data_IF_265818834783
#
_entry.id   IF_265818834783
#
_cell.length_a   1.000
_cell.length_b   1.000
_cell.length_c   1.000
_cell.angle_alpha   90.00
_cell.angle_beta   90.00
_cell.angle_gamma   90.00
#
_symmetry.space_group_name_H-M   'P 1'
#
loop_
_entity.id
_entity.type
_entity.pdbx_description
1 polymer ?
#
# COMPACT_ATOMS: atom_id res chain seq x y z
N UNK A 1 -2.93 18.72 -6.57
CA UNK A 1 -4.05 19.89 -6.26
C UNK A 1 -3.52 20.53 -7.43
N UNK A 2 -2.76 21.29 -8.19
CA UNK A 2 -2.86 22.47 -8.70
C UNK A 2 -3.07 21.63 -10.18
N UNK A 3 -3.28 20.38 -10.25
CA UNK A 3 -3.33 19.68 -11.74
C UNK A 3 -4.37 19.84 -12.51
N UNK A 4 -4.98 20.33 -12.00
CA UNK A 4 -6.31 20.51 -12.46
C UNK A 4 -6.78 21.74 -13.50
N UNK A 5 -5.89 22.60 -13.53
CA UNK A 5 -6.04 24.33 -13.68
C UNK A 5 -6.47 23.68 -15.28
N UNK A 6 -6.10 23.13 -15.95
CA UNK A 6 -6.29 23.14 -17.26
C UNK A 6 -7.58 23.27 -17.50
N UNK A 7 -8.60 22.80 -16.76
CA UNK A 7 -9.96 22.56 -17.54
C UNK A 7 -10.30 23.65 -17.28
N UNK A 8 -10.38 24.87 -16.72
CA UNK A 8 -10.78 25.71 -16.14
C UNK A 8 -11.89 25.48 -15.25
N UNK A 9 -11.84 24.49 -14.62
CA UNK A 9 -13.08 24.21 -13.40
C UNK A 9 -11.59 24.70 -12.24
N UNK A 10 -12.46 25.35 -11.10
CA UNK A 10 -11.87 25.53 -9.91
C UNK A 10 -12.55 23.81 -8.80
N UNK A 11 -11.63 23.49 -8.80
CA UNK A 11 -11.57 21.95 -8.31
C UNK A 11 -11.93 22.85 -6.63
N UNK A 12 -13.01 22.50 -6.01
CA UNK A 12 -12.62 22.60 -4.71
C UNK A 12 -11.80 21.46 -3.91
N UNK A 13 -10.91 22.06 -3.61
CA UNK A 13 -9.63 21.33 -2.82
C UNK A 13 -9.89 21.46 -1.27
N UNK A 14 -9.31 20.68 -0.55
CA UNK A 14 -9.23 21.49 1.11
C UNK A 14 -7.91 20.33 1.69
N UNK A 15 -7.33 20.68 2.90
CA UNK A 15 -6.41 19.53 3.00
C UNK A 15 -7.22 18.70 4.35
N UNK A 16 -7.51 17.59 4.21
CA UNK A 16 -8.15 16.90 5.04
C UNK A 16 -6.93 16.74 6.97
N UNK A 17 -8.09 16.79 7.48
CA UNK A 17 -7.70 16.78 8.57
C UNK A 17 -6.77 15.27 8.59
N UNK A 18 -6.33 14.87 9.78
CA UNK A 18 -5.24 13.59 9.84
C UNK A 18 -6.12 12.99 9.95
N UNK A 19 -7.28 12.79 10.65
CA UNK A 19 -8.32 11.16 10.88
C UNK A 19 -8.82 11.15 8.83
N UNK A 20 -9.35 12.20 8.63
CA UNK A 20 -10.00 11.99 6.89
C UNK A 20 -8.84 11.49 6.10
N UNK A 21 -7.57 12.12 6.42
CA UNK A 21 -6.40 11.42 5.34
C UNK A 21 -6.04 10.02 5.41
N UNK A 22 -6.36 9.65 7.08
CA UNK A 22 -5.38 8.40 7.52
C UNK A 22 -7.08 7.22 6.43
N UNK A 23 -8.59 8.07 6.68
CA UNK A 23 -9.55 7.33 6.22
C UNK A 23 -9.20 6.70 4.98
N UNK A 24 -8.72 8.07 4.07
CA UNK A 24 -9.06 7.96 2.44
C UNK A 24 -8.00 7.26 2.65
N UNK A 25 -6.77 6.89 2.91
CA UNK A 25 -5.66 6.00 2.69
C UNK A 25 -5.77 4.89 2.32
N UNK A 26 -6.85 4.76 3.53
CA UNK A 26 -6.82 3.14 3.88
C UNK A 26 -8.13 3.07 3.42
N UNK A 27 -9.36 3.37 2.64
CA UNK A 27 -10.33 3.20 1.47
C UNK A 27 -9.34 3.37 0.00
N UNK A 28 -8.40 3.97 -0.23
CA UNK A 28 -7.89 4.15 -1.31
C UNK A 28 -6.73 2.64 -1.14
N UNK A 29 -6.00 2.23 -0.31
CA UNK A 29 -5.63 0.64 -0.23
C UNK A 29 -6.58 -0.38 -0.57
N UNK A 30 -7.72 -0.08 0.04
CA UNK A 30 -8.73 -0.85 -0.69
C UNK A 30 -9.07 -0.76 -2.02
N UNK A 31 -9.08 0.25 -2.63
CA UNK A 31 -9.45 -0.03 -3.79
C UNK A 31 -8.46 -0.24 -4.57
N UNK A 32 -6.94 -0.19 -4.57
CA UNK A 32 -6.04 -0.95 -5.27
C UNK A 32 -5.85 -2.00 -5.26
N UNK A 33 -6.43 -2.78 -3.99
CA UNK A 33 -6.39 -4.38 -3.54
C UNK A 33 -7.32 -5.46 -4.29
N UNK A 34 -8.59 -3.96 -4.86
CA UNK A 34 -9.08 -5.18 -5.78
C UNK A 34 -8.43 -4.79 -7.00
N UNK A 35 -8.21 -3.83 -7.36
CA UNK A 35 -7.56 -3.62 -8.94
C UNK A 35 -6.28 -4.53 -9.26
N UNK A 36 -5.96 -5.03 -7.90
CA UNK A 36 -4.75 -5.62 -8.59
C UNK A 36 -4.96 -7.12 -8.31
N UNK A 37 -6.18 -7.89 -7.48
CA UNK A 37 -7.27 -9.28 -7.91
C UNK A 37 -7.75 -8.94 -9.20
N UNK A 38 -7.38 -8.13 -9.53
CA UNK A 38 -8.80 -8.23 -10.95
C UNK A 38 -8.02 -7.75 -12.34
N UNK A 39 -6.46 -7.76 -12.04
CA UNK A 39 -5.05 -7.64 -12.93
C UNK A 39 -4.73 -8.78 -13.44
N UNK A 40 -3.84 -9.07 -14.57
CA UNK A 40 -3.38 -9.70 -14.64
C UNK A 40 -2.00 -9.50 -15.27
N UNK A 41 -0.78 -10.29 -15.53
CA UNK A 41 0.50 -10.07 -16.19
C UNK A 41 1.09 -8.31 -16.20
N UNK A 42 1.35 -7.60 -16.87
CA UNK A 42 2.00 -6.43 -16.88
C UNK A 42 1.04 -5.35 -16.08
N UNK A 43 -0.31 -5.66 -16.53
CA UNK A 43 -1.12 -4.72 -15.60
C UNK A 43 -1.37 -5.02 -14.10
N UNK A 44 -1.04 -6.29 -13.98
CA UNK A 44 -0.90 -6.24 -12.46
C UNK A 44 0.17 -5.47 -11.82
N UNK A 45 1.49 -5.96 -12.35
CA UNK A 45 2.70 -5.12 -11.58
C UNK A 45 1.92 -3.84 -11.20
N UNK A 46 1.87 -2.77 -12.21
CA UNK A 46 1.58 -1.90 -12.62
C UNK A 46 0.31 -1.44 -11.11
N UNK A 47 -0.81 -1.93 -11.48
CA UNK A 47 -1.09 -2.10 -9.96
C UNK A 47 -0.54 -2.18 -8.48
N UNK A 48 -0.03 -3.36 -8.33
CA UNK A 48 0.72 -3.48 -7.61
C UNK A 48 1.96 -1.94 -6.96
N UNK A 49 1.77 -1.44 -8.30
CA UNK A 49 2.74 -0.03 -7.83
C UNK A 49 2.09 0.83 -6.87
N UNK A 50 0.65 1.11 -7.73
CA UNK A 50 -0.20 2.00 -7.10
C UNK A 50 -0.71 1.60 -5.71
N UNK A 51 -1.07 0.28 -5.36
CA UNK A 51 -0.96 -0.14 -4.29
C UNK A 51 0.12 0.14 -2.99
N UNK A 52 1.46 0.16 -3.96
CA UNK A 52 3.06 0.40 -3.20
C UNK A 52 2.38 1.80 -2.47
N UNK A 53 1.99 2.57 -3.75
CA UNK A 53 2.48 3.51 -3.12
C UNK A 53 1.66 4.06 -2.35
N UNK A 54 0.53 3.78 -1.99
CA UNK A 54 -0.81 4.06 -0.62
C UNK A 54 0.17 3.36 0.64
N UNK A 55 0.59 2.43 -0.06
CA UNK A 55 1.38 1.88 0.93
C UNK A 55 2.30 2.51 2.01
N UNK A 56 3.15 2.97 0.89
CA UNK A 56 4.25 4.13 1.79
C UNK A 56 3.62 5.39 2.33
N UNK A 57 2.55 5.85 1.54
CA UNK A 57 2.22 7.58 2.68
C UNK A 57 1.01 6.53 3.80
N UNK A 58 1.02 5.13 4.23
CA UNK A 58 0.29 4.66 5.47
C UNK A 58 1.45 4.88 6.38
N UNK A 59 2.79 4.35 5.73
CA UNK A 59 3.58 4.43 6.83
C UNK A 59 3.98 5.61 6.91
N UNK A 60 4.11 6.30 6.49
CA UNK A 60 4.63 7.77 6.63
C UNK A 60 4.25 8.14 7.96
N UNK A 61 2.27 7.85 7.83
CA UNK A 61 1.64 8.25 9.20
C UNK A 61 2.00 7.98 10.29
N UNK A 62 3.00 6.77 10.34
CA UNK A 62 3.61 6.01 11.39
C UNK A 62 4.86 6.23 11.53
N UNK A 63 5.55 7.17 10.97
CA UNK A 63 6.91 8.14 10.83
C UNK A 63 7.70 7.34 10.17
N UNK A 64 7.37 6.27 9.09
CA UNK A 64 8.28 5.30 8.48
C UNK A 64 8.46 5.28 7.11
N UNK A 65 9.15 5.08 6.56
CA UNK A 65 8.99 4.95 5.17
C UNK A 65 9.10 3.65 4.43
N UNK A 66 9.74 3.47 3.06
CA UNK A 66 9.56 2.80 2.15
C UNK A 66 10.77 1.73 2.97
N UNK A 67 12.04 2.71 2.75
CA UNK A 67 13.27 1.56 3.82
C UNK A 67 12.86 0.83 4.86
N UNK A 68 12.14 1.46 5.07
CA UNK A 68 12.05 0.99 6.70
C UNK A 68 10.78 -0.08 6.84
N UNK A 69 10.11 -0.37 5.28
CA UNK A 69 8.88 -1.36 5.21
C UNK A 69 9.93 -2.51 4.97
N UNK A 70 10.46 -2.19 3.83
CA UNK A 70 11.83 -3.11 3.43
C UNK A 70 12.42 -4.23 4.10
N UNK A 71 13.29 -3.32 4.99
CA UNK A 71 14.12 -3.39 6.31
C UNK A 71 13.13 -4.43 6.92
N UNK A 72 11.81 -4.33 7.66
CA UNK A 72 11.94 -5.03 8.21
C UNK A 72 11.02 -6.18 7.57
N UNK A 73 10.50 -6.22 6.10
CA UNK A 73 10.18 -6.95 5.46
C UNK A 73 11.53 -8.41 5.23
N UNK A 74 12.71 -7.76 4.77
CA UNK A 74 13.84 -8.29 5.15
C UNK A 74 13.90 -9.36 6.20
N UNK A 75 13.95 -8.81 7.70
CA UNK A 75 14.16 -9.46 9.09
C UNK A 75 13.27 -10.54 9.00
N UNK A 76 11.82 -10.34 9.24
CA UNK A 76 10.75 -10.93 8.85
C UNK A 76 11.13 -12.51 8.14
N UNK A 77 11.35 -12.16 6.75
CA UNK A 77 11.93 -13.16 5.61
C UNK A 77 12.57 -13.92 6.18
N UNK A 78 13.86 -13.59 6.96
CA UNK A 78 15.35 -14.05 7.19
C UNK A 78 14.80 -15.17 8.37
N UNK A 79 13.64 -14.52 9.52
CA UNK A 79 13.46 -15.36 10.79
C UNK A 79 12.19 -16.59 10.25
N UNK A 80 11.74 -15.99 9.29
CA UNK A 80 10.48 -17.04 9.17
C UNK A 80 10.14 -17.63 7.94
N UNK A 81 10.91 -17.08 7.09
CA UNK A 81 11.01 -17.83 5.19
C UNK A 81 10.01 -16.78 4.62
N UNK A 82 9.81 -16.71 3.67
CA UNK A 82 8.56 -16.21 2.52
C UNK A 82 7.75 -17.15 2.10
N UNK A 83 7.38 -17.01 0.92
CA UNK A 83 6.50 -17.38 0.62
C UNK A 83 6.58 -18.30 -0.46
N UNK A 84 8.47 -18.82 -0.89
CA UNK A 84 9.08 -19.48 -1.53
C UNK A 84 8.13 -21.05 -2.08
N UNK A 85 8.09 -21.42 -1.03
CA UNK A 85 7.86 -22.98 -1.23
C UNK A 85 5.96 -23.16 -1.21
N UNK A 86 5.16 -21.76 -1.39
CA UNK A 86 3.73 -21.98 -1.54
C UNK A 86 3.53 -22.99 -0.15
N UNK A 87 3.98 -22.40 1.38
CA UNK A 87 3.54 -23.24 2.48
C UNK A 87 2.82 -22.21 2.64
N UNK A 88 1.85 -22.45 2.77
CA UNK A 88 0.24 -21.58 3.26
C UNK A 88 0.32 -21.57 4.67
N UNK A 89 -0.51 -22.37 5.21
CA UNK A 89 -1.20 -22.82 6.66
C UNK A 89 0.43 -22.27 8.11
N UNK A 90 1.24 -22.25 7.67
CA UNK A 90 2.51 -22.27 8.75
C UNK A 90 3.13 -21.24 8.78
N UNK A 91 3.34 -20.65 7.15
CA UNK A 91 3.44 -19.05 7.18
C UNK A 91 3.06 -18.37 7.31
N UNK A 92 1.91 -17.97 6.96
CA UNK A 92 0.49 -17.19 7.41
C UNK A 92 0.50 -17.23 8.93
N UNK A 93 0.38 -18.25 9.49
CA UNK A 93 0.05 -18.64 11.22
C UNK A 93 1.50 -17.51 11.58
N UNK A 94 2.43 -18.03 11.26
CA UNK A 94 3.62 -17.35 11.72
C UNK A 94 3.89 -15.76 11.87
N UNK A 95 3.72 -15.57 10.68
CA UNK A 95 3.07 -13.89 9.99
C UNK A 95 2.38 -13.18 10.91
N UNK A 96 0.72 -14.10 11.40
CA UNK A 96 0.19 -13.42 12.10
C UNK A 96 0.34 -13.38 13.88
N UNK A 97 1.37 -14.58 14.41
CA UNK A 97 1.76 -14.62 15.18
C UNK A 97 3.08 -13.62 15.89
N UNK A 98 3.38 -13.10 14.94
CA UNK A 98 4.79 -11.86 15.28
C UNK A 98 4.40 -10.61 15.69
#
# INVERSE_FOLDING_TARGET
PEIIKGNNQNPITRILSDEEYKYELEKKLNEEYQEVIEATGENRIEELADMLEVMIYLAKLENKDLHDIIEICNKKHSKRGGFDDKIYLDLMYSMNSS
#
